data_IF_697882354560
#
_entry.id   IF_697882354560
#
_cell.length_a   1.000
_cell.length_b   1.000
_cell.length_c   1.000
_cell.angle_alpha   90.00
_cell.angle_beta   90.00
_cell.angle_gamma   90.00
#
_symmetry.space_group_name_H-M   'P 1'
#
loop_
_entity.id
_entity.type
_entity.pdbx_description
1 polymer ?
#
# COMPACT_ATOMS: atom_id res chain seq x y z
N UNK A 1 -37.71 10.89 -31.82
CA UNK A 1 -38.11 10.20 -30.50
C UNK A 1 -36.76 9.86 -29.49
N UNK A 2 -36.81 10.72 -28.27
CA UNK A 2 -35.67 10.53 -27.57
C UNK A 2 -36.08 9.13 -26.40
N UNK A 3 -35.64 8.23 -26.32
CA UNK A 3 -36.01 7.08 -24.97
C UNK A 3 -34.95 7.93 -24.10
N UNK A 4 -35.55 7.86 -23.25
CA UNK A 4 -35.14 8.39 -21.77
C UNK A 4 -34.34 7.43 -21.18
N UNK A 5 -32.81 7.76 -20.74
CA UNK A 5 -32.48 6.42 -20.09
C UNK A 5 -32.84 6.58 -18.56
N UNK A 6 -33.50 6.00 -17.80
CA UNK A 6 -33.55 6.14 -16.76
C UNK A 6 -32.40 5.63 -15.60
N UNK A 7 -32.17 6.63 -15.32
CA UNK A 7 -30.95 6.76 -14.15
C UNK A 7 -31.11 6.91 -12.93
N UNK A 8 -31.63 5.13 -12.76
CA UNK A 8 -31.47 4.54 -11.32
C UNK A 8 -30.71 3.45 -11.09
N UNK A 9 -29.56 3.94 -10.30
CA UNK A 9 -28.72 3.01 -9.21
C UNK A 9 -27.27 1.88 -9.63
N UNK A 10 -26.50 2.73 -11.00
CA UNK A 10 -25.43 2.11 -11.29
C UNK A 10 -24.09 1.60 -10.40
N UNK A 11 -24.21 2.23 -9.19
CA UNK A 11 -23.23 2.76 -8.07
C UNK A 11 -22.70 1.95 -7.43
N UNK A 12 -24.21 0.71 -7.30
CA UNK A 12 -24.27 -0.74 -6.46
C UNK A 12 -23.15 -1.54 -6.74
N UNK A 13 -23.44 -1.04 -8.37
CA UNK A 13 -22.74 -3.19 -9.09
C UNK A 13 -21.22 -3.16 -9.40
N UNK A 14 -20.38 -2.21 -9.08
CA UNK A 14 -18.94 -2.30 -9.37
C UNK A 14 -18.11 -2.90 -8.24
N UNK A 15 -18.38 -1.75 -7.23
CA UNK A 15 -17.90 -2.02 -6.11
C UNK A 15 -18.10 -3.94 -5.63
N UNK A 16 -19.55 -4.42 -5.76
CA UNK A 16 -19.81 -5.98 -5.76
C UNK A 16 -18.59 -6.88 -6.50
N UNK A 17 -18.57 -6.51 -8.28
CA UNK A 17 -18.42 -7.20 -8.70
C UNK A 17 -16.52 -6.99 -8.61
N UNK A 18 -15.89 -5.91 -7.83
CA UNK A 18 -14.61 -6.03 -7.79
C UNK A 18 -14.60 -6.83 -6.83
N UNK A 19 -15.21 -7.01 -5.68
CA UNK A 19 -15.38 -7.93 -4.65
C UNK A 19 -15.51 -9.42 -4.94
N UNK A 20 -16.28 -9.69 -5.90
CA UNK A 20 -16.23 -11.12 -5.87
C UNK A 20 -15.40 -11.57 -6.87
N UNK A 21 -14.65 -10.43 -7.69
CA UNK A 21 -13.09 -10.77 -8.42
C UNK A 21 -12.18 -10.99 -7.58
N UNK A 22 -12.05 -10.19 -6.22
CA UNK A 22 -10.94 -10.66 -5.66
C UNK A 22 -11.35 -12.07 -4.93
N UNK A 23 -12.37 -12.38 -4.72
CA UNK A 23 -12.53 -13.60 -3.63
C UNK A 23 -12.16 -14.81 -4.35
N UNK A 24 -12.56 -14.75 -5.68
CA UNK A 24 -12.28 -15.18 -6.75
C UNK A 24 -11.16 -15.79 -7.21
N UNK A 25 -9.95 -15.06 -7.25
CA UNK A 25 -8.70 -14.66 -7.18
C UNK A 25 -8.04 -15.29 -6.34
N UNK A 26 -8.45 -14.80 -4.97
CA UNK A 26 -7.77 -15.70 -3.92
C UNK A 26 -8.28 -17.49 -3.88
N UNK A 27 -9.54 -17.77 -4.07
CA UNK A 27 -10.32 -19.11 -4.36
C UNK A 27 -9.07 -19.99 -5.09
N UNK A 28 -8.97 -19.20 -6.76
CA UNK A 28 -8.11 -19.68 -7.29
C UNK A 28 -6.92 -20.17 -7.19
N UNK A 29 -5.81 -19.05 -6.66
CA UNK A 29 -4.62 -19.21 -5.81
C UNK A 29 -4.91 -19.97 -4.24
N UNK A 30 -5.28 -20.15 -4.10
CA UNK A 30 -6.00 -21.29 -2.64
C UNK A 30 -5.76 -22.89 -3.39
N UNK A 31 -6.81 -22.77 -4.63
CA UNK A 31 -6.59 -23.63 -5.26
C UNK A 31 -5.30 -24.60 -5.85
N UNK A 32 -4.95 -23.73 -6.53
CA UNK A 32 -3.21 -23.75 -7.11
C UNK A 32 -2.04 -24.21 -6.32
N UNK A 33 -2.30 -23.48 -4.96
CA UNK A 33 -1.28 -23.96 -4.18
C UNK A 33 -1.30 -25.38 -3.46
N UNK A 34 -2.75 -25.93 -3.63
CA UNK A 34 -3.44 -26.92 -2.83
C UNK A 34 -2.53 -28.18 -4.50
N UNK A 35 -3.22 -27.95 -5.57
CA UNK A 35 -2.53 -28.89 -6.58
C UNK A 35 -0.90 -29.16 -7.13
N UNK A 36 -0.45 -28.24 -6.08
CA UNK A 36 1.54 -28.03 -6.29
C UNK A 36 1.88 -28.67 -4.93
N UNK A 37 1.30 -28.83 -4.24
CA UNK A 37 1.58 -29.76 -2.60
C UNK A 37 1.95 -28.39 -1.84
N UNK A 38 1.97 -27.60 -2.20
CA UNK A 38 2.14 -26.21 -1.17
C UNK A 38 3.45 -25.93 -1.53
N UNK A 39 3.82 -26.17 -2.50
CA UNK A 39 5.17 -25.76 -3.47
C UNK A 39 5.62 -24.33 -3.72
N UNK A 40 4.58 -24.27 -4.29
CA UNK A 40 4.05 -22.58 -4.62
C UNK A 40 3.82 -21.42 -3.73
N UNK A 41 4.63 -20.15 -3.46
CA UNK A 41 4.60 -19.72 -2.32
C UNK A 41 2.66 -18.58 -2.82
N UNK A 42 2.49 -17.98 -1.76
CA UNK A 42 0.69 -16.57 -1.78
C UNK A 42 1.24 -15.72 -3.07
N UNK A 43 2.05 -15.31 -4.07
CA UNK A 43 1.44 -14.31 -4.78
C UNK A 43 2.48 -14.88 -6.20
N UNK A 44 3.79 -15.39 -5.73
CA UNK A 44 3.94 -16.09 -7.04
C UNK A 44 5.37 -15.38 -7.04
N UNK A 45 6.86 -16.15 -7.46
CA UNK A 45 7.96 -15.61 -7.52
C UNK A 45 8.15 -14.44 -8.08
N UNK A 46 8.81 -13.51 -7.63
CA UNK A 46 9.69 -12.06 -8.27
C UNK A 46 10.22 -12.45 -9.44
N UNK A 47 9.69 -11.91 -10.69
CA UNK A 47 10.60 -12.49 -11.88
C UNK A 47 11.88 -10.94 -12.19
N UNK A 48 12.41 -11.48 -11.08
CA UNK A 48 13.82 -10.39 -10.89
C UNK A 48 13.30 -8.84 -10.73
N UNK A 49 12.21 -8.47 -10.19
CA UNK A 49 11.39 -7.13 -10.01
C UNK A 49 10.39 -7.66 -9.28
N UNK A 50 10.60 -6.38 -8.17
CA UNK A 50 9.49 -6.40 -6.83
C UNK A 50 9.50 -5.21 -6.33
N UNK A 51 8.42 -5.21 -5.68
CA UNK A 51 8.22 -4.08 -4.70
C UNK A 51 6.74 -3.74 -4.47
N UNK A 52 6.42 -2.93 -3.57
CA UNK A 52 4.95 -2.10 -3.66
C UNK A 52 4.40 -1.69 -4.78
N UNK A 53 2.98 -2.35 -5.34
CA UNK A 53 2.48 -2.02 -6.50
C UNK A 53 2.30 0.03 -6.18
N UNK A 54 2.82 0.94 -7.33
CA UNK A 54 2.13 1.96 -6.72
C UNK A 54 1.41 2.37 -8.53
N UNK A 55 0.78 3.53 -8.32
CA UNK A 55 0.63 4.36 -9.87
C UNK A 55 1.74 4.87 -10.48
N UNK A 56 1.48 5.44 -11.62
CA UNK A 56 2.81 5.60 -12.55
C UNK A 56 2.89 7.03 -11.61
N UNK A 57 2.79 7.76 -11.19
CA UNK A 57 3.06 8.98 -10.37
C UNK A 57 4.40 8.59 -9.44
N UNK A 58 4.09 7.34 -9.00
CA UNK A 58 4.87 7.30 -7.82
C UNK A 58 4.42 6.61 -6.20
N UNK A 59 3.40 6.57 -6.62
CA UNK A 59 2.27 6.96 -5.12
C UNK A 59 2.02 4.94 -4.88
N UNK A 60 2.59 4.33 -3.60
CA UNK A 60 2.00 3.12 -3.85
C UNK A 60 0.33 2.97 -3.39
N UNK A 61 0.14 1.61 -3.70
CA UNK A 61 -1.28 1.24 -3.43
C UNK A 61 -1.09 0.89 -2.09
N UNK A 62 -2.20 0.71 -1.08
CA UNK A 62 -1.86 0.12 0.54
C UNK A 62 -3.19 -0.98 0.29
N UNK A 63 -2.99 -1.72 1.06
CA UNK A 63 -3.89 -2.77 1.55
C UNK A 63 -4.28 -3.42 0.36
N UNK A 64 -6.10 -3.89 0.40
CA UNK A 64 -6.64 -4.87 -0.15
C UNK A 64 -5.94 -4.55 -2.16
N UNK A 65 -5.44 -3.27 -2.17
CA UNK A 65 -5.33 -3.04 -3.71
C UNK A 65 -3.92 -3.06 -3.61
N UNK A 66 -2.78 -3.21 -3.08
CA UNK A 66 -1.47 -3.57 -2.68
C UNK A 66 -1.63 -5.01 -3.56
N UNK A 67 -2.22 -5.86 -2.58
CA UNK A 67 -1.76 -7.46 -2.23
C UNK A 67 -2.69 -7.86 -3.86
N UNK A 68 -3.73 -7.73 -4.32
CA UNK A 68 -4.27 -8.23 -5.03
C UNK A 68 -3.60 -7.46 -6.86
N UNK A 69 -3.23 -6.44 -6.51
CA UNK A 69 -2.28 -6.21 -7.69
C UNK A 69 -0.92 -6.73 -7.87
N UNK A 70 -0.56 -7.14 -6.56
CA UNK A 70 1.17 -8.07 -6.53
C UNK A 70 0.39 -9.45 -7.02
N UNK A 71 -0.75 -10.09 -6.91
CA UNK A 71 -1.23 -11.08 -7.21
C UNK A 71 -1.61 -11.11 -9.21
N UNK A 72 -1.92 -9.80 -9.20
CA UNK A 72 -2.42 -9.87 -10.68
C UNK A 72 -0.91 -9.47 -11.66
N UNK A 73 0.04 -8.89 -10.98
CA UNK A 73 0.88 -8.51 -11.68
C UNK A 73 2.01 -9.65 -11.82
N UNK A 74 1.83 -11.02 -11.30
CA UNK A 74 2.84 -12.21 -10.91
C UNK A 74 1.85 -13.14 -12.02
N UNK A 75 0.46 -13.38 -11.35
CA UNK A 75 -0.32 -13.92 -12.23
C UNK A 75 -0.42 -14.25 -13.90
N UNK A 76 -0.03 -12.55 -14.51
CA UNK A 76 -0.32 -11.80 -15.36
C UNK A 76 1.39 -11.58 -16.41
N UNK A 77 2.29 -12.57 -15.49
CA UNK A 77 3.60 -12.35 -15.54
C UNK A 77 4.55 -10.53 -16.22
N UNK A 78 3.70 -9.82 -15.27
CA UNK A 78 4.33 -8.55 -15.24
C UNK A 78 5.80 -8.45 -14.80
N UNK A 79 6.45 -7.56 -15.49
CA UNK A 79 7.84 -7.54 -14.68
C UNK A 79 7.59 -6.40 -13.86
N UNK A 80 6.62 -5.36 -13.81
CA UNK A 80 6.65 -4.16 -13.12
C UNK A 80 5.42 -3.95 -12.34
N UNK A 81 5.27 -4.28 -10.64
CA UNK A 81 3.84 -3.49 -10.43
C UNK A 81 3.27 -2.27 -10.53
N UNK A 82 3.74 -1.15 -11.41
CA UNK A 82 2.87 0.00 -12.42
C UNK A 82 1.98 -0.10 -13.22
N UNK A 83 0.87 0.68 -12.00
CA UNK A 83 -0.36 0.45 -12.48
C UNK A 83 -0.94 2.52 -12.65
N UNK A 84 -1.75 2.74 -13.88
CA UNK A 84 -2.55 3.71 -14.45
C UNK A 84 -4.09 3.52 -14.77
N UNK A 85 -4.53 4.70 -14.46
CA UNK A 85 -5.66 4.58 -15.14
C UNK A 85 -5.69 4.92 -16.65
N UNK A 86 -7.02 4.72 -17.14
CA UNK A 86 -7.52 4.91 -18.76
C UNK A 86 -6.31 6.76 -18.94
N UNK A 87 -7.39 7.67 -18.16
CA UNK A 87 -6.97 8.96 -18.07
C UNK A 87 -5.30 9.53 -18.11
N UNK A 88 -4.47 8.31 -17.14
CA UNK A 88 -3.18 8.75 -17.23
C UNK A 88 -2.68 8.42 -18.08
N UNK A 89 -3.15 6.91 -18.62
CA UNK A 89 -2.20 6.58 -20.16
C UNK A 89 -2.38 7.77 -20.95
N UNK A 90 -3.56 8.38 -21.31
CA UNK A 90 -3.44 9.41 -22.57
C UNK A 90 -2.98 10.89 -22.21
N UNK A 91 -2.89 11.05 -20.58
CA UNK A 91 -1.98 12.15 -20.29
C UNK A 91 -0.51 11.78 -20.69
N UNK A 92 -0.03 11.00 -20.41
CA UNK A 92 1.17 10.19 -20.87
C UNK A 92 1.48 10.53 -22.37
N UNK A 93 0.53 10.44 -22.87
CA UNK A 93 0.64 10.54 -24.63
C UNK A 93 0.66 8.45 -25.20
N UNK A 94 -0.13 7.87 -24.07
CA UNK A 94 0.30 6.64 -24.21
C UNK A 94 -0.93 6.08 -24.13
N UNK A 95 -1.66 4.75 -24.71
CA UNK A 95 -2.75 4.20 -25.01
C UNK A 95 -2.99 2.61 -24.74
N UNK A 96 -3.55 2.06 -24.13
CA UNK A 96 -3.66 1.00 -23.51
C UNK A 96 -3.95 0.36 -25.08
N UNK A 97 -3.45 -1.12 -25.15
CA UNK A 97 -3.00 -1.93 -26.57
C UNK A 97 -4.67 -2.66 -26.47
N UNK A 98 -4.88 -3.05 -27.55
CA UNK A 98 -6.23 -3.77 -27.97
C UNK A 98 -6.85 -4.39 -27.70
N UNK A 99 -7.42 -5.17 -26.88
CA UNK A 99 -8.05 -6.43 -25.92
C UNK A 99 -7.61 -6.42 -24.66
N UNK A 100 -6.39 -5.74 -24.01
CA UNK A 100 -6.29 -5.28 -22.78
C UNK A 100 -7.62 -5.50 -21.81
N UNK A 101 -7.79 -5.62 -20.70
CA UNK A 101 -8.36 -5.45 -19.63
C UNK A 101 -8.15 -5.35 -18.64
N UNK A 102 -8.88 -3.80 -17.94
CA UNK A 102 -8.46 -3.57 -16.84
C UNK A 102 -8.59 -4.57 -15.29
N UNK A 103 -8.15 -3.97 -14.32
CA UNK A 103 -7.99 -4.60 -12.97
C UNK A 103 -9.02 -3.36 -12.20
N UNK A 104 -9.84 -4.01 -11.41
CA UNK A 104 -10.19 -2.93 -9.92
C UNK A 104 -9.10 -2.78 -8.95
N UNK A 105 -9.38 -1.55 -8.74
CA UNK A 105 -8.67 -0.88 -7.09
C UNK A 105 -9.95 -0.46 -6.38
N UNK A 106 -10.03 -0.51 -5.28
CA UNK A 106 -11.28 -0.33 -4.78
C UNK A 106 -11.28 0.71 -3.35
N UNK A 107 -12.12 1.51 -2.97
CA UNK A 107 -11.62 2.61 -2.03
C UNK A 107 -13.20 2.56 -1.40
N UNK A 108 -12.88 2.82 -0.03
CA UNK A 108 -14.33 2.84 0.97
C UNK A 108 -14.57 4.49 0.75
N UNK A 109 -15.94 4.83 0.43
CA UNK A 109 -16.77 5.79 0.46
C UNK A 109 -18.03 5.70 1.61
N UNK A 110 -18.75 6.94 1.55
CA UNK A 110 -19.81 6.82 2.56
C UNK A 110 -20.84 7.72 1.70
N UNK A 111 -22.14 6.84 1.62
CA UNK A 111 -23.22 7.90 1.33
C UNK A 111 -24.15 8.70 2.45
N UNK A 112 -23.74 10.25 3.21
CA UNK A 112 -24.40 10.55 4.48
C UNK A 112 -25.58 11.24 3.82
N UNK A 113 -26.80 11.05 4.75
CA UNK A 113 -27.86 11.60 4.34
C UNK A 113 -27.93 12.38 6.25
N UNK A 114 -28.60 13.20 5.81
CA UNK A 114 -28.21 14.46 6.92
C UNK A 114 -29.90 14.05 7.79
N UNK A 115 -30.21 14.22 9.14
CA UNK A 115 -31.84 14.12 9.65
C UNK A 115 -32.82 14.14 8.79
N UNK A 116 -32.78 15.15 7.60
CA UNK A 116 -34.16 15.52 6.73
C UNK A 116 -33.62 14.68 5.59
N UNK A 117 -32.91 13.68 5.38
CA UNK A 117 -32.50 13.09 4.53
C UNK A 117 -32.21 13.38 3.09
N UNK A 118 -31.38 14.53 3.24
CA UNK A 118 -30.58 15.30 2.50
C UNK A 118 -28.91 14.69 2.43
N UNK A 119 -28.71 14.44 1.12
CA UNK A 119 -27.16 13.51 1.20
C UNK A 119 -26.57 15.19 1.15
N UNK A 120 -25.08 14.99 1.72
CA UNK A 120 -23.82 15.57 2.12
C UNK A 120 -22.60 14.86 1.70
N UNK A 121 -21.78 15.49 1.40
CA UNK A 121 -20.16 14.73 0.91
C UNK A 121 -19.90 14.16 1.72
N UNK A 122 -19.01 13.33 1.82
CA UNK A 122 -18.20 12.73 3.02
C UNK A 122 -17.32 13.80 3.28
N UNK A 123 -16.86 14.45 2.58
CA UNK A 123 -16.00 15.44 3.27
C UNK A 123 -16.61 16.69 4.66
N UNK A 124 -18.00 16.98 3.62
CA UNK A 124 -18.76 17.78 5.05
C UNK A 124 -18.76 16.64 6.10
N UNK A 125 -19.72 15.52 6.20
CA UNK A 125 -19.58 15.07 7.31
C UNK A 125 -18.33 14.99 7.87
N UNK A 126 -17.25 14.44 7.47
CA UNK A 126 -15.95 14.45 8.49
C UNK A 126 -15.82 15.65 9.14
N UNK A 127 -16.09 17.14 8.37
CA UNK A 127 -15.25 18.11 9.26
C UNK A 127 -16.57 18.64 10.53
N UNK A 128 -17.74 17.34 10.19
CA UNK A 128 -18.96 18.12 11.46
C UNK A 128 -18.47 17.38 12.85
N UNK A 129 -18.86 18.03 13.52
CA UNK A 129 -18.54 17.45 15.20
C UNK A 129 -19.48 16.82 15.31
N UNK A 130 -19.22 15.56 16.60
CA UNK A 130 -19.57 14.42 16.99
C UNK A 130 -21.04 14.74 16.98
N UNK A 131 -21.43 15.97 17.72
CA UNK A 131 -23.56 15.84 17.98
C UNK A 131 -23.71 16.40 16.78
N UNK A 132 -22.99 17.17 15.60
CA UNK A 132 -23.68 17.35 14.23
C UNK A 132 -23.90 16.38 13.62
N UNK A 133 -23.01 15.35 13.60
CA UNK A 133 -23.35 14.18 13.35
C UNK A 133 -24.36 12.61 13.72
N UNK A 134 -24.92 12.79 14.97
CA UNK A 134 -25.87 12.40 15.65
C UNK A 134 -27.04 12.50 14.75
N UNK A 135 -27.99 10.98 14.42
CA UNK A 135 -28.99 11.07 13.73
C UNK A 135 -28.99 11.29 12.06
N UNK A 136 -27.57 11.96 11.73
CA UNK A 136 -27.27 11.69 10.28
C UNK A 136 -27.27 9.85 9.59
N UNK A 137 -28.01 9.35 8.61
CA UNK A 137 -27.66 8.29 8.48
C UNK A 137 -26.17 8.06 7.10
N UNK A 138 -25.76 7.20 7.78
CA UNK A 138 -24.06 6.68 6.69
C UNK A 138 -23.98 5.34 6.61
N UNK A 139 -23.86 5.01 4.83
CA UNK A 139 -24.06 4.17 4.39
C UNK A 139 -22.46 4.15 3.51
N UNK A 140 -22.06 2.96 4.52
CA UNK A 140 -20.61 2.53 3.87
C UNK A 140 -20.75 1.89 2.10
N UNK A 141 -19.70 2.55 1.41
CA UNK A 141 -19.96 1.72 0.08
C UNK A 141 -18.24 1.46 -0.28
N UNK A 142 -18.52 0.38 -1.42
CA UNK A 142 -17.41 -0.04 -1.99
C UNK A 142 -17.11 1.34 -3.53
N UNK A 143 -16.12 2.18 -4.26
CA UNK A 143 -16.10 2.21 -5.56
C UNK A 143 -14.82 1.32 -6.11
N UNK A 144 -15.14 1.21 -7.03
CA UNK A 144 -13.88 0.47 -7.64
C UNK A 144 -13.28 1.36 -9.15
N UNK A 145 -12.04 1.67 -9.29
CA UNK A 145 -11.77 2.35 -10.28
C UNK A 145 -10.88 1.34 -11.42
N UNK A 146 -10.88 1.58 -12.78
CA UNK A 146 -10.21 0.85 -13.46
C UNK A 146 -8.96 0.96 -13.34
N UNK A 147 -7.63 0.57 -13.58
CA UNK A 147 -6.25 0.76 -13.85
C UNK A 147 -5.86 -0.34 -14.56
N UNK A 148 -4.94 -0.63 -15.22
CA UNK A 148 -3.85 -1.26 -15.95
C UNK A 148 -2.64 -0.94 -15.58
N UNK A 149 -1.56 -2.16 -16.21
CA UNK A 149 0.04 -2.40 -15.58
C UNK A 149 0.29 -1.46 -16.75
N UNK A 150 1.42 -0.99 -16.75
CA UNK A 150 1.99 -0.08 -17.84
C UNK A 150 2.06 -1.06 -19.00
N UNK A 151 2.43 -2.63 -19.02
CA UNK A 151 2.51 -3.20 -19.91
C UNK A 151 1.69 -3.75 -20.81
N UNK A 152 0.64 -3.11 -20.25
CA UNK A 152 -1.10 -3.26 -21.09
C UNK A 152 -1.38 -2.02 -21.80
N UNK A 153 -0.09 -1.10 -22.28
CA UNK A 153 -0.25 0.18 -22.82
C UNK A 153 1.41 0.04 -23.50
N UNK A 154 1.38 1.09 -24.42
CA UNK A 154 2.30 1.36 -25.65
C UNK A 154 3.59 1.88 -24.88
N UNK A 155 3.14 2.56 -23.40
CA UNK A 155 3.95 3.76 -22.50
C UNK A 155 5.56 3.23 -23.30
N UNK A 156 5.81 2.15 -22.89
CA UNK A 156 7.59 1.50 -23.32
C UNK A 156 7.81 2.02 -24.32
N UNK A 157 6.73 1.89 -25.30
CA UNK A 157 7.23 3.14 -27.17
C UNK A 157 7.41 4.21 -26.75
N UNK A 158 6.67 4.99 -26.30
CA UNK A 158 6.19 6.19 -25.80
C UNK A 158 7.42 7.00 -25.19
N UNK A 159 7.51 6.41 -23.85
CA UNK A 159 8.40 6.81 -22.96
C UNK A 159 9.49 5.77 -22.52
N UNK A 160 10.32 6.04 -23.22
CA UNK A 160 11.35 4.17 -23.22
C UNK A 160 12.30 4.93 -21.76
N UNK A 161 12.80 6.21 -21.57
CA UNK A 161 13.46 6.09 -20.23
C UNK A 161 12.55 6.23 -19.15
N UNK A 162 11.23 6.24 -19.10
CA UNK A 162 10.55 6.44 -18.03
C UNK A 162 10.53 5.13 -17.47
N UNK A 163 9.95 4.36 -18.53
CA UNK A 163 10.49 2.84 -18.51
C UNK A 163 11.47 2.25 -17.55
N UNK A 164 12.39 2.42 -18.36
CA UNK A 164 13.60 2.04 -18.32
C UNK A 164 14.17 2.19 -16.78
N UNK A 165 13.95 3.86 -16.01
CA UNK A 165 13.60 4.12 -14.61
C UNK A 165 13.03 3.34 -13.57
N UNK A 166 11.79 2.70 -14.06
CA UNK A 166 10.85 2.00 -13.28
C UNK A 166 11.53 0.78 -13.33
N UNK A 167 11.99 0.06 -14.28
CA UNK A 167 12.88 -1.11 -14.31
C UNK A 167 14.05 -1.25 -13.26
N UNK A 168 14.82 -0.50 -13.04
CA UNK A 168 15.62 0.06 -12.22
C UNK A 168 15.21 -0.02 -11.60
N UNK A 169 14.35 0.95 -10.70
CA UNK A 169 14.16 0.84 -9.36
C UNK A 169 12.96 -0.40 -8.59
N UNK A 170 12.29 -1.05 -9.76
CA UNK A 170 11.91 -2.07 -9.33
C UNK A 170 12.45 -3.49 -9.44
N UNK A 171 14.08 -3.31 -9.85
CA UNK A 171 14.98 -4.69 -10.24
C UNK A 171 15.44 -4.73 -8.25
N UNK A 172 15.26 -6.61 -8.29
CA UNK A 172 15.23 -6.81 -7.20
C UNK A 172 16.75 -7.29 -6.93
N UNK A 173 17.69 -6.54 -6.30
CA UNK A 173 19.10 -7.39 -5.62
C UNK A 173 19.25 -8.19 -4.96
N UNK A 174 20.02 -9.72 -5.14
CA UNK A 174 20.51 -11.02 -5.00
C UNK A 174 21.02 -10.78 -3.61
N UNK A 175 20.47 -10.44 -2.21
CA UNK A 175 21.51 -10.18 -1.54
C UNK A 175 21.67 -11.57 -0.28
N UNK A 176 23.16 -11.45 0.37
CA UNK A 176 23.58 -13.34 0.23
C UNK A 176 24.09 -12.52 2.12
N UNK A 177 23.57 -13.37 3.02
CA UNK A 177 24.72 -13.31 4.18
C UNK A 177 26.19 -13.87 4.03
N UNK A 178 26.70 -14.05 5.06
CA UNK A 178 28.02 -14.80 5.17
C UNK A 178 27.86 -16.31 4.55
N UNK A 179 26.71 -16.82 4.87
CA UNK A 179 26.48 -18.40 4.75
C UNK A 179 25.63 -18.44 3.86
N UNK A 180 25.60 -17.19 3.12
CA UNK A 180 24.72 -17.81 1.36
C UNK A 180 23.47 -17.57 1.27
N UNK A 181 22.88 -17.08 2.93
CA UNK A 181 21.44 -17.12 3.01
C UNK A 181 20.91 -15.86 2.57
N UNK A 182 19.52 -15.75 1.85
CA UNK A 182 18.89 -14.42 1.99
C UNK A 182 19.17 -13.31 2.95
N UNK A 183 19.78 -12.63 2.94
CA UNK A 183 20.04 -11.23 4.01
C UNK A 183 19.26 -9.87 3.67
N UNK A 184 18.61 -9.47 4.79
CA UNK A 184 17.94 -8.05 5.09
C UNK A 184 18.43 -7.22 6.24
N UNK A 185 18.93 -6.52 5.79
CA UNK A 185 20.01 -5.87 7.24
C UNK A 185 18.56 -4.72 7.71
N UNK A 186 17.90 -4.43 7.57
CA UNK A 186 16.22 -3.68 8.03
C UNK A 186 16.09 -4.52 8.85
N UNK A 187 15.47 -5.73 8.74
CA UNK A 187 14.75 -7.04 9.36
C UNK A 187 15.97 -7.21 10.29
N UNK A 188 17.41 -7.76 10.52
CA UNK A 188 18.59 -8.29 11.17
C UNK A 188 18.73 -6.92 12.23
N UNK A 189 19.15 -5.88 11.60
CA UNK A 189 19.07 -5.06 12.56
C UNK A 189 17.85 -4.60 13.67
N UNK A 190 16.16 -4.52 13.22
CA UNK A 190 15.35 -4.73 14.17
C UNK A 190 15.24 -5.73 15.32
N UNK A 191 15.86 -6.86 14.80
CA UNK A 191 15.78 -8.31 15.89
C UNK A 191 17.02 -7.60 16.81
N UNK A 192 18.19 -6.94 16.25
CA UNK A 192 19.62 -6.97 17.07
C UNK A 192 19.66 -5.83 18.05
N UNK A 193 18.85 -4.77 17.48
CA UNK A 193 18.36 -3.65 18.61
C UNK A 193 17.16 -3.47 19.26
N UNK A 194 15.99 -4.92 19.18
CA UNK A 194 15.07 -5.15 19.50
C UNK A 194 14.03 -4.14 19.70
N UNK A 195 13.58 -3.61 18.30
CA UNK A 195 13.06 -2.32 18.08
C UNK A 195 11.90 -2.86 17.62
N UNK A 196 11.60 -3.90 17.59
CA UNK A 196 10.12 -4.12 17.63
C UNK A 196 9.11 -4.32 18.68
N UNK A 197 7.76 -4.22 18.38
CA UNK A 197 6.72 -4.38 19.54
C UNK A 197 7.07 -4.56 20.18
N UNK A 198 7.11 -6.22 20.47
CA UNK A 198 7.93 -7.01 21.42
C UNK A 198 9.19 -7.61 21.32
N UNK A 199 9.66 -8.03 22.48
CA UNK A 199 11.08 -8.95 22.14
C UNK A 199 10.90 -10.20 21.24
N UNK A 200 12.09 -10.72 20.37
CA UNK A 200 11.94 -11.15 18.88
C UNK A 200 13.52 -12.00 19.68
N UNK A 201 13.17 -13.06 20.21
CA UNK A 201 14.08 -14.25 20.05
C UNK A 201 14.65 -15.22 18.92
N UNK A 202 15.76 -15.25 18.49
CA UNK A 202 16.63 -15.73 17.59
C UNK A 202 17.80 -16.76 17.58
N UNK A 203 18.06 -16.70 19.05
CA UNK A 203 19.72 -16.75 19.48
C UNK A 203 19.73 -18.53 19.94
N UNK A 204 18.17 -19.30 20.02
CA UNK A 204 18.61 -20.49 20.66
C UNK A 204 17.44 -21.57 19.51
N UNK A 205 18.14 -22.93 19.21
CA UNK A 205 17.14 -23.87 18.95
C UNK A 205 16.24 -24.44 19.32
N UNK A 206 15.18 -23.98 18.73
CA UNK A 206 13.89 -24.31 18.76
C UNK A 206 13.17 -25.10 17.47
N UNK A 207 12.18 -26.19 17.83
CA UNK A 207 11.34 -26.80 16.95
C UNK A 207 10.67 -26.61 15.99
N UNK A 208 10.32 -24.90 16.39
CA UNK A 208 9.38 -24.03 15.95
C UNK A 208 9.09 -22.81 16.29
N UNK A 209 8.58 -21.97 15.13
CA UNK A 209 7.89 -20.25 15.50
C UNK A 209 6.72 -20.59 16.26
N UNK A 210 6.99 -19.03 17.02
CA UNK A 210 5.57 -18.40 17.74
C UNK A 210 5.66 -17.53 17.91
N UNK A 211 4.33 -16.67 18.13
CA UNK A 211 4.17 -15.38 18.93
C UNK A 211 3.21 -16.04 20.03
N UNK A 212 3.62 -15.69 21.56
CA UNK A 212 3.22 -16.29 22.62
C UNK A 212 2.82 -14.59 23.77
N UNK A 213 1.32 -14.70 23.23
CA UNK A 213 0.15 -13.90 23.47
C UNK A 213 0.26 -13.42 25.52
N UNK A 214 0.82 -14.26 26.30
CA UNK A 214 0.90 -14.90 27.87
C UNK A 214 2.11 -13.76 28.11
N UNK A 215 2.99 -13.65 27.14
CA UNK A 215 4.20 -13.40 28.03
C UNK A 215 4.46 -12.24 26.62
N UNK A 216 4.07 -11.69 25.74
CA UNK A 216 4.20 -10.70 24.53
C UNK A 216 5.60 -10.83 24.16
N UNK A 217 5.98 -11.93 23.46
CA UNK A 217 7.53 -12.36 22.89
C UNK A 217 7.05 -13.38 21.55
N UNK A 218 7.98 -12.89 20.71
CA UNK A 218 8.22 -13.84 19.86
C UNK A 218 9.10 -14.89 19.69
N UNK A 219 9.39 -15.95 19.54
CA UNK A 219 10.36 -16.66 19.57
C UNK A 219 10.25 -17.59 18.08
N UNK A 220 11.67 -17.28 17.33
CA UNK A 220 11.85 -18.01 16.08
C UNK A 220 13.25 -19.04 16.39
N UNK A 221 13.10 -20.36 15.27
CA UNK A 221 14.16 -20.82 15.02
C UNK A 221 15.47 -20.13 14.81
N UNK A 222 16.44 -20.68 14.83
CA UNK A 222 17.57 -19.57 14.62
C UNK A 222 17.77 -19.64 13.41
N UNK A 223 18.17 -18.58 12.16
CA UNK A 223 18.55 -18.82 10.73
C UNK A 223 18.80 -19.69 10.28
N UNK A 224 20.07 -20.42 10.68
CA UNK A 224 21.20 -21.44 10.28
C UNK A 224 19.60 -23.27 10.49
N UNK A 225 18.81 -23.20 11.39
CA UNK A 225 17.99 -24.18 11.45
C UNK A 225 16.86 -23.94 10.12
N UNK A 226 16.51 -23.21 8.98
CA UNK A 226 16.23 -22.89 7.91
C UNK A 226 17.25 -23.55 6.83
N UNK A 227 18.72 -23.66 6.75
CA UNK A 227 18.94 -24.05 5.55
C UNK A 227 18.95 -25.24 5.85
N UNK A 228 17.79 -26.50 5.28
CA UNK A 228 17.77 -27.40 5.70
C UNK A 228 18.33 -27.99 4.07
N UNK A 229 18.43 -27.60 2.76
CA UNK A 229 19.05 -27.79 1.67
C UNK A 229 20.35 -27.98 0.93
N UNK A 230 20.82 -28.48 -0.02
CA UNK A 230 22.22 -29.10 -0.25
C UNK A 230 22.56 -28.09 -1.81
N UNK A 231 21.85 -27.57 -1.74
CA UNK A 231 22.15 -26.91 -2.75
C UNK A 231 22.21 -25.19 -2.73
N UNK A 232 23.13 -24.09 -3.66
CA UNK A 232 23.17 -22.46 -3.39
C UNK A 232 22.22 -22.03 -3.17
N UNK A 233 20.99 -22.43 -4.23
CA UNK A 233 19.64 -21.37 -3.97
C UNK A 233 19.01 -22.54 -3.07
N UNK A 234 18.75 -23.23 -2.61
CA UNK A 234 17.96 -23.70 -1.28
C UNK A 234 18.90 -22.93 -0.27
N UNK A 235 19.84 -22.91 0.30
CA UNK A 235 20.62 -22.30 1.53
C UNK A 235 20.01 -20.40 1.32
N UNK A 236 20.02 -19.80 -0.28
CA UNK A 236 19.36 -18.60 -0.51
C UNK A 236 18.04 -18.48 0.09
N UNK A 237 16.97 -19.34 -0.24
CA UNK A 237 16.07 -19.22 0.14
C UNK A 237 15.39 -20.17 1.12
N UNK A 238 16.52 -20.72 2.80
CA UNK A 238 16.41 -20.70 3.44
C UNK A 238 16.37 -19.40 4.43
N UNK A 239 16.94 -18.58 3.83
CA UNK A 239 16.97 -17.06 4.47
C UNK A 239 16.02 -16.53 4.48
N UNK A 240 14.78 -16.90 3.05
CA UNK A 240 13.59 -16.22 2.69
C UNK A 240 12.68 -16.56 3.92
N UNK A 241 13.08 -18.26 3.90
CA UNK A 241 11.55 -18.69 4.88
C UNK A 241 12.08 -18.24 6.43
N UNK A 242 13.00 -17.78 6.50
CA UNK A 242 13.10 -17.48 7.75
C UNK A 242 12.76 -15.79 8.36
N UNK A 243 12.93 -15.01 7.20
CA UNK A 243 11.91 -13.77 7.20
C UNK A 243 10.45 -13.87 7.20
N UNK A 244 9.82 -14.53 5.88
CA UNK A 244 8.96 -14.97 5.77
C UNK A 244 8.33 -15.54 7.24
N UNK A 245 8.45 -16.56 8.00
CA UNK A 245 7.96 -17.11 9.31
C UNK A 245 8.36 -15.49 10.46
N UNK A 246 9.54 -14.63 10.38
CA UNK A 246 9.73 -13.96 11.36
C UNK A 246 8.05 -12.91 10.91
N UNK A 247 7.70 -12.77 9.95
CA UNK A 247 6.86 -11.93 9.38
C UNK A 247 5.21 -12.11 9.71
N UNK A 248 5.10 -13.48 9.81
CA UNK A 248 3.95 -14.40 10.18
C UNK A 248 4.09 -14.19 11.69
N UNK A 249 4.94 -14.55 12.64
CA UNK A 249 5.03 -14.05 13.68
C UNK A 249 4.58 -12.57 14.69
N UNK A 250 5.26 -11.76 13.52
CA UNK A 250 5.30 -10.06 13.89
C UNK A 250 4.17 -9.32 13.54
N UNK A 251 2.83 -10.59 12.98
CA UNK A 251 1.92 -10.29 12.42
C UNK A 251 0.81 -10.95 13.28
N UNK A 252 1.05 -11.81 13.91
CA UNK A 252 0.33 -12.33 15.08
C UNK A 252 0.50 -11.28 16.42
N UNK A 253 2.09 -11.01 16.63
CA UNK A 253 2.11 -10.15 17.83
C UNK A 253 0.81 -8.49 17.73
N UNK A 254 1.02 -8.23 16.71
CA UNK A 254 -0.03 -7.27 16.76
C UNK A 254 -1.45 -7.23 16.70
N UNK A 255 -1.65 -8.40 16.89
CA UNK A 255 -3.33 -8.86 17.20
C UNK A 255 -3.96 -8.44 18.64
N UNK A 256 -3.24 -8.34 20.03
CA UNK A 256 -3.31 -7.74 21.29
C UNK A 256 -4.22 -6.58 21.19
N UNK A 257 -4.70 -6.16 21.95
CA UNK A 257 -6.06 -5.40 22.67
C UNK A 257 -5.33 -3.90 22.31
N UNK A 258 -3.69 -3.99 23.14
CA UNK A 258 -3.02 -2.72 23.24
C UNK A 258 -2.48 -2.28 21.92
N UNK A 259 -2.34 -2.88 20.77
CA UNK A 259 -2.24 -2.71 19.46
C UNK A 259 -3.54 -2.68 18.59
N UNK A 260 -3.21 -3.86 17.56
CA UNK A 260 -4.50 -3.58 16.50
C UNK A 260 -5.83 -4.09 16.55
N UNK A 261 -5.80 -4.63 18.13
CA UNK A 261 -7.15 -5.40 18.83
C UNK A 261 -7.79 -6.04 18.10
N UNK A 262 -7.74 -7.60 17.21
CA UNK A 262 -8.15 -8.34 16.43
C UNK A 262 -8.55 -9.47 17.54
N UNK A 263 -10.08 -9.99 17.22
CA UNK A 263 -10.98 -10.82 17.52
C UNK A 263 -10.38 -12.04 18.00
N UNK A 264 -9.84 -12.64 18.68
CA UNK A 264 -8.99 -13.22 19.00
C UNK A 264 -10.44 -14.94 18.91
N UNK A 265 -9.91 -16.09 18.48
CA UNK A 265 -10.68 -17.11 18.83
C UNK A 265 -10.13 -17.80 19.51
N UNK A 266 -10.56 -18.91 20.53
CA UNK A 266 -9.82 -19.27 21.87
C UNK A 266 -9.38 -20.66 21.45
N UNK A 267 -9.15 -21.29 20.27
CA UNK A 267 -8.52 -22.68 19.92
C UNK A 267 -8.15 -22.77 18.54
N UNK A 268 -7.59 -23.53 17.97
CA UNK A 268 -6.89 -24.32 16.88
C UNK A 268 -8.19 -24.54 16.52
N UNK A 269 -8.58 -24.72 15.04
CA UNK A 269 -9.89 -25.01 14.93
C UNK A 269 -11.20 -24.10 15.02
N UNK A 270 -11.01 -22.42 16.04
CA UNK A 270 -11.80 -21.86 15.53
C UNK A 270 -12.10 -20.96 14.34
N UNK A 271 -13.48 -20.83 13.72
CA UNK A 271 -13.66 -19.67 12.88
C UNK A 271 -12.85 -18.34 12.73
N UNK A 272 -12.59 -17.71 14.47
CA UNK A 272 -11.64 -16.58 14.33
C UNK A 272 -10.21 -16.62 14.22
N UNK A 273 -9.93 -17.97 15.02
CA UNK A 273 -8.58 -18.15 15.07
C UNK A 273 -8.03 -18.94 12.79
N UNK A 274 -8.87 -19.43 13.07
CA UNK A 274 -8.42 -19.97 10.89
C UNK A 274 -8.96 -18.36 10.58
N UNK A 275 -9.14 -16.78 10.78
CA UNK A 275 -9.17 -15.76 9.72
C UNK A 275 -7.85 -15.42 10.22
N UNK A 276 -7.39 -15.27 12.11
CA UNK A 276 -5.69 -14.64 12.16
C UNK A 276 -4.94 -15.29 11.36
N UNK A 277 -5.29 -16.59 11.28
CA UNK A 277 -3.90 -17.28 10.26
C UNK A 277 -3.79 -16.84 8.82
N UNK A 278 -5.37 -16.76 8.51
CA UNK A 278 -5.23 -15.81 7.02
C UNK A 278 -4.52 -14.44 7.03
N UNK A 279 -4.81 -13.71 8.31
CA UNK A 279 -4.33 -12.80 8.18
C UNK A 279 -3.02 -12.53 8.45
N UNK A 280 -2.30 -13.22 9.07
CA UNK A 280 -0.87 -13.60 9.24
C UNK A 280 -0.03 -14.05 7.84
N UNK A 281 -0.53 -15.01 6.96
CA UNK A 281 -0.03 -15.25 5.98
C UNK A 281 -0.43 -14.69 4.64
N UNK A 282 -1.16 -13.35 4.64
CA UNK A 282 -1.48 -12.70 3.77
C UNK A 282 -0.57 -11.52 3.85
N UNK A 283 -0.17 -11.01 5.32
CA UNK A 283 0.27 -10.04 5.72
C UNK A 283 1.85 -10.34 5.36
N UNK A 284 2.30 -11.83 5.75
CA UNK A 284 3.87 -11.98 5.34
C UNK A 284 4.03 -12.43 3.99
N UNK A 285 2.96 -12.72 3.35
CA UNK A 285 3.29 -12.71 2.04
C UNK A 285 3.74 -11.37 1.08
N UNK A 286 2.18 -10.80 1.39
CA UNK A 286 2.57 -9.03 0.77
C UNK A 286 3.63 -8.15 0.91
N UNK A 287 4.70 -8.52 2.70
CA UNK A 287 5.72 -7.42 2.62
C UNK A 287 7.29 -8.63 1.77
N UNK A 288 6.88 -9.67 2.27
CA UNK A 288 7.80 -10.77 1.62
C UNK A 288 7.56 -9.99 0.29
N UNK A 289 6.62 -10.13 -0.67
CA UNK A 289 6.95 -9.76 -2.27
C UNK A 289 7.42 -8.38 -2.59
N UNK A 290 7.09 -7.56 -1.64
CA UNK A 290 7.94 -6.38 -1.88
C UNK A 290 8.87 -5.69 -1.99
N UNK A 291 9.53 -6.85 -0.55
CA UNK A 291 11.62 -7.25 -0.24
C UNK A 291 11.99 -7.74 -0.84
N UNK A 292 11.42 -8.69 -2.59
CA UNK A 292 11.60 -9.43 -3.07
C UNK A 292 11.64 -11.13 -3.42
N UNK A 293 10.71 -11.50 -2.39
CA UNK A 293 10.64 -12.65 -2.51
C UNK A 293 9.31 -13.22 -2.32
N UNK A 294 8.67 -14.86 -2.29
CA UNK A 294 7.70 -15.08 -2.21
C UNK A 294 7.56 -15.69 -0.63
N UNK A 295 6.52 -16.04 -0.25
CA UNK A 295 6.32 -16.61 0.86
C UNK A 295 6.08 -17.55 0.97
N UNK A 296 5.98 -19.02 1.94
CA UNK A 296 5.34 -20.19 1.67
C UNK A 296 4.51 -20.18 2.57
N UNK A 297 3.01 -21.07 1.95
CA UNK A 297 2.40 -21.14 3.12
C UNK A 297 2.95 -22.39 3.95
N UNK A 298 2.41 -21.89 5.45
CA UNK A 298 3.15 -22.91 6.04
C UNK A 298 2.29 -23.98 6.54
N UNK A 299 3.02 -25.19 6.97
CA UNK A 299 2.21 -26.32 6.87
C UNK A 299 0.61 -26.02 8.23
N UNK A 300 0.95 -25.56 8.85
CA UNK A 300 -0.17 -25.23 9.64
C UNK A 300 -1.62 -24.68 9.17
N UNK A 301 -1.28 -23.60 8.28
CA UNK A 301 -2.19 -22.66 7.21
C UNK A 301 -2.66 -23.28 6.58
N UNK A 302 -1.91 -24.87 5.90
CA UNK A 302 -2.56 -25.61 4.53
C UNK A 302 -3.32 -26.36 4.96
N UNK A 303 -4.04 -26.05 6.80
CA UNK A 303 -4.96 -27.10 7.02
C UNK A 303 -6.23 -26.34 6.98
N UNK A 304 -5.94 -25.14 6.98
CA UNK A 304 -7.43 -24.07 6.81
C UNK A 304 -7.87 -23.60 5.76
N UNK A 305 -6.74 -24.16 4.34
CA UNK A 305 -7.28 -23.66 2.76
C UNK A 305 -9.03 -24.13 2.19
N UNK A 306 -9.28 -25.68 2.79
CA UNK A 306 -10.44 -25.91 2.46
C UNK A 306 -11.62 -25.31 2.67
N UNK A 307 -11.45 -25.13 4.51
CA UNK A 307 -12.48 -24.01 5.01
C UNK A 307 -12.44 -22.35 4.53
N UNK A 308 -11.36 -22.08 4.00
CA UNK A 308 -11.39 -20.47 3.85
C UNK A 308 -11.81 -20.40 1.95
N UNK A 309 -11.76 -21.64 1.13
CA UNK A 309 -12.19 -21.61 -0.09
C UNK A 309 -13.71 -21.54 0.23
N UNK A 310 -14.27 -22.56 1.28
CA UNK A 310 -15.22 -22.90 1.66
C UNK A 310 -16.52 -21.29 1.92
N UNK A 311 -15.73 -20.68 2.94
CA UNK A 311 -16.27 -19.42 3.32
C UNK A 311 -16.11 -18.13 2.27
N UNK A 312 -15.27 -18.53 1.22
CA UNK A 312 -15.10 -17.23 0.28
C UNK A 312 -15.76 -17.52 -0.83
N UNK A 313 -16.59 -18.83 -0.84
CA UNK A 313 -17.36 -18.86 -2.25
C UNK A 313 -18.83 -18.99 -1.50
N UNK A 314 -18.89 -19.14 -0.04
CA UNK A 314 -20.70 -18.57 0.36
C UNK A 314 -20.66 -16.55 0.88
N UNK A 315 -19.39 -16.47 1.57
CA UNK A 315 -19.72 -15.00 1.95
C UNK A 315 -18.42 -14.67 0.95
N UNK A 316 -18.50 -13.88 0.10
CA UNK A 316 -17.23 -12.88 -0.70
C UNK A 316 -16.72 -12.17 0.22
N UNK A 317 -17.63 -11.26 0.53
CA UNK A 317 -17.07 -9.91 1.87
C UNK A 317 -16.31 -10.50 2.75
N UNK A 318 -15.93 -11.89 3.37
CA UNK A 318 -14.89 -12.17 4.09
C UNK A 318 -13.71 -11.53 4.21
N UNK A 319 -13.71 -11.71 2.93
CA UNK A 319 -12.15 -11.05 2.09
C UNK A 319 -12.00 -9.80 2.43
N UNK A 320 -13.16 -8.52 2.77
CA UNK A 320 -12.85 -7.17 2.60
C UNK A 320 -12.53 -7.29 4.65
N UNK A 321 -13.27 -7.73 4.72
CA UNK A 321 -12.73 -8.26 6.83
C UNK A 321 -11.40 -8.86 7.04
N UNK A 322 -11.10 -9.65 6.38
CA UNK A 322 -9.63 -10.93 6.60
C UNK A 322 -8.62 -8.84 5.84
N UNK A 323 -8.36 -8.62 4.63
CA UNK A 323 -8.08 -7.65 4.23
C UNK A 323 -7.88 -5.68 4.87
N UNK A 324 -9.14 -5.65 5.34
CA UNK A 324 -9.09 -4.81 6.75
C UNK A 324 -7.73 -4.85 7.69
N UNK A 325 -7.50 -6.31 7.86
CA UNK A 325 -6.94 -6.61 9.04
C UNK A 325 -5.57 -6.71 8.84
N UNK A 326 -5.28 -7.08 7.37
CA UNK A 326 -3.97 -7.28 6.81
C UNK A 326 -3.09 -5.78 6.13
N UNK A 327 -4.02 -4.81 6.06
CA UNK A 327 -3.50 -3.43 5.41
C UNK A 327 -3.22 -2.94 7.03
N UNK A 328 -3.71 -3.15 8.08
CA UNK A 328 -3.59 -2.67 9.63
C UNK A 328 -1.95 -3.25 9.39
N UNK A 329 -1.99 -4.27 9.77
CA UNK A 329 -0.81 -5.26 10.14
C UNK A 329 0.18 -4.98 9.63
N UNK A 330 -0.06 -5.12 8.18
CA UNK A 330 0.99 -4.59 7.36
C UNK A 330 1.78 -3.02 7.09
N UNK A 331 0.72 -2.66 7.57
CA UNK A 331 1.27 -0.73 7.51
C UNK A 331 2.06 -0.66 8.13
N UNK A 332 1.55 -1.47 10.03
CA UNK A 332 2.38 -1.08 11.12
C UNK A 332 3.94 -1.99 11.23
N UNK A 333 4.28 -3.15 10.35
CA UNK A 333 4.90 -3.61 10.12
C UNK A 333 6.07 -2.85 9.13
N UNK A 334 5.76 -2.56 7.99
CA UNK A 334 6.34 -1.71 7.48
C UNK A 334 6.85 -0.24 7.77
N UNK A 335 5.60 0.60 8.54
CA UNK A 335 6.66 1.57 9.19
C UNK A 335 7.92 1.24 10.10
N UNK A 336 7.35 0.14 11.14
CA UNK A 336 8.81 -0.02 11.54
C UNK A 336 10.31 -0.15 10.68
N UNK A 337 10.02 -1.30 9.77
CA UNK A 337 11.00 -1.65 8.70
C UNK A 337 11.35 -0.44 8.19
N UNK A 338 10.59 0.47 7.33
CA UNK A 338 11.31 2.14 7.07
C UNK A 338 11.91 2.85 8.32
N UNK A 339 11.48 2.57 9.69
CA UNK A 339 12.40 3.26 10.23
C UNK A 339 13.55 2.58 10.49
N UNK A 340 13.92 1.17 10.59
CA UNK A 340 14.87 0.74 10.11
C UNK A 340 16.13 0.85 9.12
N UNK A 341 15.24 1.26 7.72
CA UNK A 341 16.04 1.35 6.41
C UNK A 341 16.55 2.64 6.26
N UNK A 342 16.15 3.60 6.93
CA UNK A 342 15.91 4.91 7.21
C UNK A 342 17.63 5.44 8.40
N UNK A 343 17.53 4.61 9.24
CA UNK A 343 18.63 4.20 9.82
C UNK A 343 19.84 3.58 9.49
N UNK A 344 19.80 3.17 8.25
CA UNK A 344 20.95 2.72 7.48
C UNK A 344 20.92 3.04 6.00
N UNK A 345 20.04 4.69 6.04
CA UNK A 345 20.80 5.38 5.09
C UNK A 345 20.10 5.05 3.43
N UNK A 346 19.09 3.93 3.56
CA UNK A 346 18.20 3.08 2.62
C UNK A 346 17.08 4.04 2.69
N UNK A 347 15.88 3.92 0.99
CA UNK A 347 15.16 4.18 0.94
C UNK A 347 14.27 3.43 1.45
N UNK A 348 13.04 4.49 2.27
CA UNK A 348 11.80 3.47 2.59
C UNK A 348 11.21 2.97 1.59
N UNK A 349 10.29 2.24 2.23
CA UNK A 349 9.61 1.00 1.00
C UNK A 349 7.92 1.56 0.86
N UNK A 350 7.79 2.52 2.04
CA UNK A 350 5.95 3.04 1.96
C UNK A 350 6.52 4.69 1.40
N UNK A 351 6.66 4.60 0.10
CA UNK A 351 6.65 5.92 -0.23
C UNK A 351 4.84 7.16 0.24
N UNK A 352 4.99 6.77 1.43
CA UNK A 352 3.76 7.95 2.51
C UNK A 352 3.78 9.22 2.77
N UNK A 353 5.29 8.95 2.86
CA UNK A 353 5.82 10.17 2.58
C UNK A 353 7.41 10.79 2.41
N UNK A 354 7.71 10.24 1.31
CA UNK A 354 9.21 9.75 0.42
C UNK A 354 9.75 11.30 0.42
N UNK A 355 10.47 12.30 1.09
CA UNK A 355 10.77 13.30 1.09
C UNK A 355 11.42 13.29 -0.27
N UNK A 356 12.01 12.08 -1.06
CA UNK A 356 12.93 11.63 -2.03
C UNK A 356 12.67 11.16 -3.65
N UNK A 357 11.24 11.45 -3.62
CA UNK A 357 10.69 11.35 -5.09
C UNK A 357 11.27 12.30 -6.12
N UNK A 358 12.12 12.35 -6.62
CA UNK A 358 12.55 13.24 -8.02
C UNK A 358 12.10 13.39 -9.06
N UNK A 359 10.64 13.86 -9.08
CA UNK A 359 9.45 14.05 -10.25
C UNK A 359 10.70 14.94 -11.11
N UNK A 360 10.70 13.94 -12.30
CA UNK A 360 12.00 14.42 -13.23
C UNK A 360 12.32 15.58 -13.36
N UNK A 361 13.44 16.21 -14.30
CA UNK A 361 13.80 17.43 -14.02
C UNK A 361 12.96 18.79 -14.52
N UNK A 362 11.59 18.23 -15.21
CA UNK A 362 10.53 18.45 -15.70
C UNK A 362 9.06 18.62 -14.95
N UNK A 363 9.26 17.71 -13.81
CA UNK A 363 8.20 17.32 -13.11
C UNK A 363 8.27 17.80 -11.37
N UNK A 364 7.08 18.61 -11.50
CA UNK A 364 7.23 19.53 -10.07
C UNK A 364 6.64 18.89 -8.96
N UNK A 365 7.38 19.00 -8.18
CA UNK A 365 6.64 18.78 -6.34
C UNK A 365 5.53 19.45 -6.47
N UNK A 366 3.98 18.59 -6.33
CA UNK A 366 3.10 19.42 -6.23
C UNK A 366 2.31 19.56 -4.82
N UNK A 367 2.15 21.21 -4.24
CA UNK A 367 1.81 21.59 -3.80
C UNK A 367 0.37 21.14 -2.78
N UNK A 368 1.00 20.44 -1.24
CA UNK A 368 -0.20 19.65 -0.87
C UNK A 368 -0.98 20.64 0.15
N UNK A 369 -2.36 20.30 0.50
CA UNK A 369 -2.87 21.03 1.74
C UNK A 369 -3.34 22.49 1.08
N UNK A 370 -3.26 22.93 0.00
CA UNK A 370 -2.73 24.50 -0.73
C UNK A 370 -4.83 25.17 -0.52
N UNK A 371 -4.63 26.06 -0.06
CA UNK A 371 -6.02 26.71 0.18
C UNK A 371 -6.00 28.29 0.65
N UNK A 372 -6.67 28.87 -0.25
CA UNK A 372 -6.91 30.40 -0.29
C UNK A 372 -7.97 30.74 1.33
N UNK A 373 -7.48 31.30 2.15
CA UNK A 373 -8.64 31.38 3.30
C UNK A 373 -8.57 32.81 3.63
N UNK A 374 -9.63 33.60 4.46
CA UNK A 374 -10.44 34.81 4.87
C UNK A 374 -9.25 34.74 6.34
N UNK A 375 -8.40 36.02 6.66
CA UNK A 375 -7.73 36.12 7.35
C UNK A 375 -8.78 36.97 8.59
N UNK A 376 -8.52 37.26 10.31
CA UNK A 376 -8.89 37.51 11.43
C UNK A 376 -9.20 38.96 10.72
N UNK A 377 -8.21 40.23 10.10
CA UNK A 377 -7.56 41.16 9.72
C UNK A 377 -8.79 41.74 8.65
N UNK A 378 -9.60 40.26 7.50
CA UNK A 378 -10.39 40.73 7.01
C UNK A 378 -9.70 40.30 5.43
N UNK A 379 -8.13 40.08 5.65
CA UNK A 379 -7.83 39.89 4.09
C UNK A 379 -7.51 38.63 3.84
N UNK A 380 -6.91 37.96 2.87
CA UNK A 380 -6.80 36.72 2.16
C UNK A 380 -5.44 36.61 2.17
N UNK A 381 -5.56 35.20 2.42
CA UNK A 381 -3.88 34.40 2.85
C UNK A 381 -3.91 33.07 2.35
N UNK A 382 -2.95 32.61 1.47
CA UNK A 382 -2.73 31.66 1.04
C UNK A 382 -1.73 30.26 2.28
N UNK A 383 -2.14 29.51 2.40
CA UNK A 383 -1.37 27.99 3.27
C UNK A 383 -1.10 27.08 2.13
N UNK A 384 -0.29 26.66 2.09
CA UNK A 384 0.02 25.13 1.17
C UNK A 384 1.21 24.73 2.22
N UNK A 385 1.63 23.13 1.87
CA UNK A 385 2.68 22.76 2.30
C UNK A 385 3.47 21.56 1.01
N UNK A 386 4.91 22.32 0.97
CA UNK A 386 6.11 21.40 -0.14
C UNK A 386 6.74 20.49 0.45
N UNK A 387 6.82 19.32 0.11
CA UNK A 387 8.00 18.41 0.51
C UNK A 387 7.84 18.33 1.84
N UNK A 388 6.83 18.14 2.34
CA UNK A 388 6.60 17.50 3.78
C UNK A 388 6.81 19.22 4.35
N UNK A 389 6.77 20.44 4.12
CA UNK A 389 7.00 21.51 5.27
C UNK A 389 5.87 22.28 5.31
N UNK A 390 5.35 22.73 5.97
CA UNK A 390 4.32 23.95 6.45
C UNK A 390 4.72 25.17 5.86
N UNK A 391 4.79 26.01 4.64
CA UNK A 391 4.95 26.82 3.97
C UNK A 391 4.51 28.37 4.95
N UNK A 392 3.87 27.94 5.96
CA UNK A 392 2.93 29.20 6.54
C UNK A 392 1.60 29.79 5.53
N UNK A 393 1.50 31.09 6.74
CA UNK A 393 0.08 31.85 5.47
C UNK A 393 1.05 32.84 5.15
N UNK A 394 0.68 33.33 3.82
CA UNK A 394 1.25 34.62 2.89
C UNK A 394 -0.17 35.20 2.75
N UNK A 395 -0.14 36.34 2.31
CA UNK A 395 -1.23 37.17 1.91
C UNK A 395 -1.26 36.99 0.49
N UNK A 396 -2.18 37.11 -0.28
CA UNK A 396 -2.53 37.35 -1.34
C UNK A 396 -3.87 38.24 -1.76
N UNK A 397 -4.05 39.14 -2.63
CA UNK A 397 -4.69 39.78 -3.26
C UNK A 397 -6.23 39.66 -3.00
N UNK A 398 -6.96 40.57 -2.58
CA UNK A 398 -8.87 40.12 -2.81
C UNK A 398 -9.24 40.03 -4.36
N UNK A 399 -8.72 39.95 -5.23
CA UNK A 399 -8.81 39.62 -6.42
C UNK A 399 -8.83 38.27 -7.17
N UNK A 400 -6.89 37.80 -6.66
CA UNK A 400 -6.76 36.55 -6.20
C UNK A 400 -7.90 35.83 -5.99
N UNK A 401 -8.13 36.43 -4.69
CA UNK A 401 -8.73 35.22 -3.72
C UNK A 401 -10.71 35.51 -4.22
N UNK A 402 -11.12 36.39 -4.80
CA UNK A 402 -12.26 36.64 -5.94
C UNK A 402 -12.18 35.53 -6.76
N UNK A 403 -11.40 35.58 -7.71
CA UNK A 403 -11.49 34.47 -8.58
C UNK A 403 -11.16 32.92 -8.15
N UNK A 404 -10.44 33.25 -7.00
CA UNK A 404 -10.55 31.65 -6.98
C UNK A 404 -11.99 30.89 -6.43
N UNK A 405 -12.48 31.99 -5.67
CA UNK A 405 -13.95 31.56 -5.07
C UNK A 405 -14.89 31.45 -5.84
N UNK A 406 -15.01 32.00 -6.71
CA UNK A 406 -15.67 32.11 -8.50
C UNK A 406 -15.33 30.66 -8.94
N UNK A 407 -14.46 29.85 -9.20
CA UNK A 407 -13.86 29.04 -9.79
C UNK A 407 -15.41 28.05 -9.50
N UNK A 408 -15.74 27.01 -10.03
CA UNK A 408 -16.98 25.96 -9.84
C UNK A 408 -16.10 24.75 -10.33
N UNK A 409 -15.48 24.29 -11.26
CA UNK A 409 -15.12 23.37 -11.23
C UNK A 409 -13.53 23.06 -10.08
N UNK A 410 -13.30 21.81 -9.81
CA UNK A 410 -12.48 21.18 -8.96
C UNK A 410 -10.75 21.61 -9.16
N UNK A 411 -11.15 20.95 -10.67
CA UNK A 411 -9.20 20.91 -11.55
C UNK A 411 -9.40 22.08 -11.39
N UNK A 412 -9.84 22.83 -12.00
CA UNK A 412 -9.31 24.70 -12.42
C UNK A 412 -9.04 25.38 -10.93
N UNK A 413 -9.91 24.97 -9.77
CA UNK A 413 -9.77 25.41 -8.52
C UNK A 413 -8.51 24.94 -8.19
N UNK A 414 -7.99 23.41 -8.04
CA UNK A 414 -6.66 22.87 -7.84
C UNK A 414 -5.26 23.38 -8.94
N UNK A 415 -5.40 23.84 -9.89
CA UNK A 415 -4.52 24.69 -11.04
C UNK A 415 -4.33 25.86 -10.40
N UNK A 416 -5.56 26.78 -10.10
CA UNK A 416 -5.50 27.99 -9.81
C UNK A 416 -4.84 27.96 -8.48
N UNK A 417 -4.62 27.05 -7.41
CA UNK A 417 -4.24 27.20 -6.41
C UNK A 417 -2.62 26.71 -6.46
N UNK A 418 -2.27 25.94 -7.00
CA UNK A 418 -0.73 25.45 -7.60
C UNK A 418 -0.12 26.63 -8.12
N UNK A 419 -0.78 27.36 -9.15
CA UNK A 419 -0.23 28.55 -9.56
C UNK A 419 0.40 29.74 -8.62
N UNK A 420 -0.61 29.90 -7.59
CA UNK A 420 -0.90 30.52 -6.79
C UNK A 420 0.08 30.66 -5.68
N UNK A 421 0.08 29.46 -4.83
CA UNK A 421 1.32 28.82 -3.94
C UNK A 421 2.47 29.07 -5.24
N UNK A 422 2.93 28.62 -5.83
CA UNK A 422 4.15 28.97 -7.00
C UNK A 422 4.51 29.97 -6.76
N UNK A 423 3.38 30.61 -7.31
CA UNK A 423 4.14 32.48 -7.32
C UNK A 423 4.52 32.93 -5.75
N UNK A 424 3.43 32.60 -4.72
CA UNK A 424 3.75 33.65 -3.83
C UNK A 424 4.51 32.94 -2.47
N UNK A 425 5.35 31.49 -2.72
CA UNK A 425 6.14 30.94 -1.85
C UNK A 425 8.21 30.78 -2.99
N UNK A 426 7.72 31.12 -3.98
CA UNK A 426 8.89 31.06 -5.30
C UNK A 426 10.22 31.28 -4.92
N UNK A 427 10.32 32.60 -3.71
CA UNK A 427 11.59 32.88 -2.78
C UNK A 427 11.87 31.47 -1.69
N UNK A 428 10.98 31.31 -0.84
CA UNK A 428 11.47 29.75 -0.42
C UNK A 428 11.74 28.84 -0.84
N UNK A 429 11.01 28.18 -1.81
CA UNK A 429 11.27 27.14 -3.08
C UNK A 429 12.94 26.72 -3.11
N UNK A 430 13.06 28.13 -3.86
CA UNK A 430 14.46 28.51 -4.39
C UNK A 430 15.42 28.43 -3.04
N UNK A 431 15.46 28.71 -2.02
CA UNK A 431 16.11 28.80 -0.71
C UNK A 431 16.18 26.92 0.42
N UNK A 432 15.22 26.62 -0.17
CA UNK A 432 15.10 24.94 0.27
C UNK A 432 15.13 23.84 -0.98
N UNK A 433 15.35 24.39 -2.14
CA UNK A 433 16.35 23.27 -2.95
C UNK A 433 17.97 23.82 -3.29
N UNK A 434 17.92 24.70 -2.43
CA UNK A 434 19.90 25.36 -2.43
C UNK A 434 20.21 24.64 -1.59
N UNK A 435 19.35 24.69 -0.25
CA UNK A 435 20.00 23.63 1.10
C UNK A 435 20.15 22.00 1.19
N UNK A 436 19.22 21.95 0.28
CA UNK A 436 19.13 20.22 -0.11
C UNK A 436 20.10 19.88 -0.77
N UNK A 437 20.43 20.73 -2.09
CA UNK A 437 21.94 20.46 -2.82
C UNK A 437 23.49 20.64 -1.80
N UNK A 438 23.12 21.79 -1.04
CA UNK A 438 24.11 21.80 -0.24
C UNK A 438 24.58 20.63 0.97
N UNK A 439 23.80 20.16 1.45
CA UNK A 439 23.77 19.09 2.51
C UNK A 439 24.29 17.87 1.86
N UNK A 440 23.72 17.32 0.60
CA UNK A 440 24.60 16.07 0.09
C UNK A 440 26.18 16.76 0.03
N UNK A 441 26.88 17.76 -0.33
CA UNK A 441 28.11 17.60 -0.36
C UNK A 441 29.06 18.01 1.04
N UNK A 442 28.75 18.16 1.85
CA UNK A 442 29.80 17.90 3.07
C UNK A 442 30.13 16.23 3.28
N UNK A 443 29.71 15.64 2.54
CA UNK A 443 29.85 14.32 3.11
C UNK A 443 31.23 13.42 2.28
N UNK A 444 31.84 14.20 1.31
CA UNK A 444 33.04 13.66 0.85
C UNK A 444 34.03 15.05 1.28
N UNK A 445 34.95 14.94 2.27
CA UNK A 445 36.27 14.66 2.54
C UNK A 445 36.65 14.38 3.55
#
# INVERSE_FOLDING_TARGET
MASGTDTTSVSGNAGQAALDRFAGMMIERMRQMKDTGWKQGWIGGASGFAGLPQNVSGRNYSGSNSFFLQLQTAAMGYRLPVYLTFKQAHNLKAHVLKGEKAFPVVYWDMMVKDKYGKRISSEEYRALGKEEKKGMEVIPFIKAFPVYNVQQTNLAEIQPERMQKLQDKFKVPELRDTAGMYAHSALDRMVETQAWLCPIQVDKRVDGAYYSPSKDHIVLPMKAQFNIGGTPEDTYRGGMEFYSTMLHEMTHSTMTAERLNRDMGGKFGDPKYAKEELVAELTAAMISHSMGFDSKVTDNSAAYLDSWIGVLKQEPKFIVSVMADVNKASDLILDHVDKQRLALGEQPYLAKNDPLVPLGPDEEVPFKNAAIVKTRSGGYAIRASYDGVELGLKNVSKETAKTYFQLTDMKDKAAFLHMTARKTYGPELAVMQRTQKTGTGISMM
#
